data_IF_832072663278
#
_entry.id   IF_832072663278
#
_cell.length_a   1.000
_cell.length_b   1.000
_cell.length_c   1.000
_cell.angle_alpha   90.00
_cell.angle_beta   90.00
_cell.angle_gamma   90.00
#
_symmetry.space_group_name_H-M   'P 1'
#
loop_
_entity.id
_entity.type
_entity.pdbx_description
1 polymer ?
#
# COMPACT_ATOMS: atom_id res chain seq x y z
N UNK A 1 18.34 -5.62 7.99
CA UNK A 1 18.41 -6.62 8.30
C UNK A 1 17.45 -7.63 7.29
N UNK A 2 18.11 -8.97 6.63
CA UNK A 2 17.45 -9.33 6.00
C UNK A 2 16.51 -10.53 6.58
N UNK A 3 15.40 -10.11 6.22
CA UNK A 3 14.03 -11.08 6.61
C UNK A 3 14.33 -12.22 5.82
N UNK A 4 14.52 -13.62 7.07
CA UNK A 4 14.63 -15.15 6.56
C UNK A 4 13.36 -15.44 5.95
N UNK A 5 13.32 -16.34 4.88
CA UNK A 5 11.52 -16.70 4.09
C UNK A 5 10.67 -17.08 5.38
N UNK A 6 11.53 -18.46 5.80
CA UNK A 6 10.85 -19.09 7.07
C UNK A 6 9.94 -18.51 8.01
N UNK A 7 10.30 -16.96 8.33
CA UNK A 7 9.89 -16.31 9.32
C UNK A 7 8.65 -15.48 8.74
N UNK A 8 8.47 -15.37 7.33
CA UNK A 8 7.35 -14.55 6.61
C UNK A 8 6.42 -15.05 6.67
N UNK A 9 5.28 -14.67 7.19
CA UNK A 9 3.70 -14.19 6.94
C UNK A 9 2.63 -14.21 5.53
N UNK A 10 2.44 -15.12 4.53
CA UNK A 10 2.03 -14.60 3.39
C UNK A 10 1.04 -13.90 3.56
N UNK A 11 1.25 -12.98 2.69
CA UNK A 11 0.31 -12.11 2.17
C UNK A 11 -0.24 -11.93 0.54
N UNK A 12 -1.65 -11.20 0.31
CA UNK A 12 -1.50 -11.16 -0.87
C UNK A 12 -1.76 -9.60 -0.94
N UNK A 13 -1.79 -9.27 -2.49
CA UNK A 13 -2.56 -8.01 -3.05
C UNK A 13 -3.45 -7.82 -4.13
N UNK A 14 -4.48 -7.19 -3.95
CA UNK A 14 -5.67 -7.65 -5.20
C UNK A 14 -6.07 -5.92 -5.53
N UNK A 15 -7.09 -6.02 -7.04
CA UNK A 15 -7.31 -5.29 -7.51
C UNK A 15 -8.26 -5.89 -8.58
N UNK A 16 -8.96 -4.78 -9.49
CA UNK A 16 -9.77 -5.35 -10.34
C UNK A 16 -9.03 -6.19 -11.86
N UNK A 17 -8.45 -6.25 -11.62
CA UNK A 17 -6.75 -7.19 -12.51
C UNK A 17 -7.29 -8.75 -11.94
N UNK A 18 -7.80 -8.29 -10.48
CA UNK A 18 -7.28 -10.26 -10.19
C UNK A 18 -9.23 -11.08 -10.47
N UNK A 19 -9.87 -10.00 -10.98
CA UNK A 19 -11.66 -10.48 -11.12
C UNK A 19 -12.24 -10.91 -9.97
N UNK A 20 -12.42 -11.73 -9.36
CA UNK A 20 -13.13 -12.83 -8.07
C UNK A 20 -11.99 -13.32 -7.39
N UNK A 21 -12.21 -12.66 -6.38
CA UNK A 21 -11.27 -13.72 -5.62
C UNK A 21 -11.45 -13.96 -4.57
N UNK A 22 -11.44 -15.54 -4.42
CA UNK A 22 -11.72 -16.51 -2.96
C UNK A 22 -10.46 -16.33 -2.01
N UNK A 23 -10.95 -15.24 -1.28
CA UNK A 23 -10.57 -14.75 0.34
C UNK A 23 -10.55 -16.11 1.28
N UNK A 24 -11.29 -17.07 1.56
CA UNK A 24 -11.61 -18.03 2.06
C UNK A 24 -10.84 -19.19 2.11
N UNK A 25 -10.27 -19.27 0.59
CA UNK A 25 -9.24 -20.43 0.01
C UNK A 25 -8.10 -19.91 0.08
N UNK A 26 -7.65 -18.58 0.09
CA UNK A 26 -6.23 -17.49 0.28
C UNK A 26 -5.92 -17.95 1.53
N UNK A 27 -7.07 -17.64 2.38
CA UNK A 27 -6.89 -17.67 3.88
C UNK A 27 -6.34 -19.07 4.27
N UNK A 28 -7.13 -20.40 4.21
CA UNK A 28 -7.23 -21.41 4.71
C UNK A 28 -5.87 -22.40 4.00
N UNK A 29 -6.23 -22.46 2.44
CA UNK A 29 -4.81 -23.09 1.80
C UNK A 29 -3.87 -22.84 1.51
N UNK A 30 -4.00 -21.27 1.19
CA UNK A 30 -2.56 -20.57 1.01
C UNK A 30 -1.58 -19.82 1.97
N UNK A 31 -2.67 -19.88 3.40
CA UNK A 31 -1.98 -19.34 4.60
C UNK A 31 -2.05 -17.62 4.53
N UNK A 32 -3.13 -17.18 3.54
CA UNK A 32 -3.04 -15.84 3.67
C UNK A 32 -3.31 -15.27 4.60
N UNK A 33 -2.61 -13.97 5.30
CA UNK A 33 -3.46 -13.24 6.89
C UNK A 33 -3.04 -11.72 6.26
N UNK A 34 -2.02 -10.83 5.52
CA UNK A 34 -2.33 -9.88 5.35
C UNK A 34 -2.90 -9.41 4.18
N UNK A 35 -3.65 -8.79 3.69
CA UNK A 35 -4.46 -8.56 2.39
C UNK A 35 -4.21 -7.36 2.04
N UNK A 36 -4.19 -6.71 1.07
CA UNK A 36 -4.07 -5.43 0.41
C UNK A 36 -4.78 -5.19 -0.93
N UNK A 37 -5.63 -4.17 -0.42
CA UNK A 37 -6.72 -3.90 -1.35
C UNK A 37 -6.75 -2.55 -2.38
N UNK A 38 -6.31 -2.70 -3.43
CA UNK A 38 -6.62 -1.19 -4.65
C UNK A 38 -7.99 -0.52 -3.94
N UNK A 39 -8.11 0.66 -3.57
CA UNK A 39 -9.32 1.58 -3.62
C UNK A 39 -9.43 2.40 -4.27
N UNK A 40 -8.84 3.30 -4.58
CA UNK A 40 -8.89 4.40 -5.82
C UNK A 40 -7.33 4.71 -6.50
N UNK A 41 -7.35 5.16 -7.76
CA UNK A 41 -6.59 5.72 -8.45
C UNK A 41 -7.19 7.20 -8.91
N UNK A 42 -7.15 8.49 -8.52
CA UNK A 42 -7.82 9.54 -8.63
C UNK A 42 -8.27 9.87 -10.73
N UNK A 43 -8.94 9.85 -10.86
CA UNK A 43 -10.41 10.16 -10.38
C UNK A 43 -11.05 8.43 -10.36
N UNK A 44 -10.41 7.46 -10.53
CA UNK A 44 -11.16 6.20 -10.53
C UNK A 44 -10.89 5.43 -9.20
N UNK A 45 -12.00 4.61 -9.31
CA UNK A 45 -12.80 3.77 -8.28
C UNK A 45 -12.74 2.72 -8.48
N UNK A 46 -11.75 1.66 -7.66
CA UNK A 46 -11.37 0.06 -8.03
C UNK A 46 -12.73 -0.59 -8.47
N UNK A 47 -13.03 -1.18 -9.07
CA UNK A 47 -14.39 -1.60 -9.54
C UNK A 47 -14.93 -2.99 -8.78
N UNK A 48 -13.19 -3.87 -8.11
CA UNK A 48 -13.70 -4.95 -7.31
C UNK A 48 -13.38 -4.56 -5.87
N UNK A 49 -13.54 -3.40 -5.32
CA UNK A 49 -13.20 -2.79 -3.87
C UNK A 49 -13.86 -3.14 -3.20
N UNK A 50 -14.95 -3.06 -3.21
CA UNK A 50 -16.11 -3.85 -2.00
C UNK A 50 -16.29 -5.02 -2.08
N UNK A 51 -16.17 -5.74 -2.99
CA UNK A 51 -16.60 -7.21 -3.24
C UNK A 51 -15.27 -7.49 -2.31
N UNK A 52 -14.06 -7.16 -2.53
CA UNK A 52 -12.79 -7.95 -1.91
C UNK A 52 -13.08 -7.49 -0.54
N UNK A 53 -13.29 -6.09 -0.21
CA UNK A 53 -13.19 -6.24 1.02
C UNK A 53 -14.36 -6.66 2.28
N UNK A 54 -15.38 -6.65 1.56
CA UNK A 54 -16.03 -7.58 2.03
C UNK A 54 -16.13 -8.86 2.07
N UNK A 55 -15.55 -9.69 0.93
CA UNK A 55 -15.08 -11.61 1.13
C UNK A 55 -13.91 -11.55 2.08
N UNK A 56 -13.01 -10.72 2.13
CA UNK A 56 -12.01 -10.28 2.62
C UNK A 56 -12.15 -10.18 4.69
N UNK A 57 -13.29 -9.86 5.00
CA UNK A 57 -14.08 -9.34 5.89
C UNK A 57 -14.33 -10.54 6.57
N UNK A 58 -15.24 -11.19 5.36
CA UNK A 58 -15.58 -12.48 5.86
C UNK A 58 -14.81 -13.96 5.91
N UNK A 59 -13.36 -13.44 5.69
CA UNK A 59 -12.57 -14.53 6.10
C UNK A 59 -11.68 -13.77 6.76
N UNK A 60 -12.22 -13.92 8.04
CA UNK A 60 -12.09 -13.73 9.18
C UNK A 60 -10.30 -13.47 10.37
N UNK A 61 -9.43 -14.00 9.55
CA UNK A 61 -8.21 -14.45 9.94
C UNK A 61 -6.94 -13.47 8.56
N UNK A 62 -7.74 -12.74 7.84
CA UNK A 62 -7.68 -11.50 6.58
C UNK A 62 -7.37 -10.32 7.21
N UNK A 63 -6.03 -9.98 7.99
CA UNK A 63 -5.67 -8.79 8.27
C UNK A 63 -5.98 -8.06 6.73
N UNK A 64 -7.17 -6.62 6.86
CA UNK A 64 -6.88 -5.75 5.11
C UNK A 64 -6.37 -4.75 5.05
N UNK A 65 -5.85 -4.36 4.46
CA UNK A 65 -5.81 -2.51 4.20
C UNK A 65 -5.99 -2.22 3.15
N UNK A 66 -6.33 -1.61 2.86
CA UNK A 66 -6.80 -0.57 1.53
C UNK A 66 -5.88 0.64 1.03
N UNK A 67 -5.16 -0.17 -0.01
CA UNK A 67 -4.51 1.21 -0.96
C UNK A 67 -4.67 2.08 -2.08
N UNK A 68 -4.56 2.87 -2.42
CA UNK A 68 -4.46 4.06 -2.93
C UNK A 68 -3.27 4.30 -3.89
N UNK A 69 -3.21 4.46 -5.42
CA UNK A 69 -2.61 4.70 -6.28
C UNK A 69 -2.01 6.28 -6.11
N UNK A 70 -0.61 6.51 -5.81
CA UNK A 70 -0.75 7.96 -6.05
C UNK A 70 -0.67 8.57 -7.79
N UNK A 71 -1.33 9.32 -7.72
CA UNK A 71 -1.33 10.18 -9.44
C UNK A 71 -0.58 11.54 -9.37
N UNK A 72 0.80 11.53 -9.99
CA UNK A 72 0.75 12.85 -10.39
C UNK A 72 0.88 13.69 -11.14
N UNK A 73 0.81 15.20 -10.34
CA UNK A 73 0.06 15.91 -11.02
C UNK A 73 -1.60 16.81 -10.05
N UNK A 74 -1.71 15.50 -9.24
CA UNK A 74 -3.09 15.64 -8.85
C UNK A 74 -2.90 16.25 -7.28
N UNK A 75 -3.63 17.27 -6.83
CA UNK A 75 -3.28 17.66 -5.09
C UNK A 75 -3.33 16.61 -4.48
N UNK A 76 -2.55 16.22 -3.79
CA UNK A 76 -2.74 15.37 -2.52
C UNK A 76 -3.64 15.49 -1.68
N UNK A 77 -4.34 16.18 -1.25
CA UNK A 77 -5.47 16.54 -0.31
C UNK A 77 -6.72 16.14 -1.33
N UNK A 78 -6.83 15.85 -2.83
CA UNK A 78 -7.63 15.50 -3.36
C UNK A 78 -7.99 14.16 -3.44
N UNK A 79 -6.51 13.88 -3.83
CA UNK A 79 -6.65 11.85 -3.53
C UNK A 79 -6.69 11.49 -2.25
N UNK A 80 -6.72 12.17 -1.11
CA UNK A 80 -6.57 11.76 0.17
C UNK A 80 -8.20 11.49 0.45
N UNK A 81 -8.77 13.07 -0.20
CA UNK A 81 -10.41 13.09 0.23
C UNK A 81 -11.46 12.24 -0.84
N UNK A 82 -10.61 12.12 -1.82
CA UNK A 82 -11.40 10.89 -2.88
C UNK A 82 -11.52 9.43 -2.14
N UNK A 83 -10.05 9.35 -1.77
CA UNK A 83 -10.06 7.91 -0.98
C UNK A 83 -10.81 7.66 0.26
N UNK A 84 -10.97 8.46 1.01
CA UNK A 84 -11.74 8.64 2.16
C UNK A 84 -12.86 8.41 2.03
N UNK A 85 -13.31 9.49 1.29
CA UNK A 85 -14.90 9.50 1.45
C UNK A 85 -15.49 8.68 0.48
N UNK A 86 -14.96 8.02 -0.55
CA UNK A 86 -15.40 6.50 -1.06
C UNK A 86 -15.18 5.63 -0.05
N UNK A 87 -14.42 5.47 0.53
CA UNK A 87 -14.39 4.52 1.71
C UNK A 87 -15.58 4.53 3.00
N UNK A 88 -15.48 5.98 3.43
CA UNK A 88 -16.15 5.86 4.37
C UNK A 88 -18.05 5.71 4.36
N UNK A 89 -18.06 5.78 2.88
CA UNK A 89 -19.44 6.34 1.96
C UNK A 89 -19.96 3.99 1.83
N UNK A 90 -19.24 3.25 1.87
CA UNK A 90 -19.05 2.13 1.46
C UNK A 90 -18.99 1.24 2.16
N UNK A 91 -17.90 1.32 3.55
CA UNK A 91 -17.48 0.57 4.82
C UNK A 91 -18.26 0.95 5.66
N UNK A 92 -18.13 2.14 5.98
CA UNK A 92 -18.10 3.23 6.73
C UNK A 92 -16.91 3.64 7.72
N UNK A 93 -16.87 3.75 8.97
CA UNK A 93 -15.47 3.76 9.67
C UNK A 93 -14.34 3.10 9.89
N UNK A 94 -12.82 3.06 9.57
CA UNK A 94 -11.92 2.56 9.87
C UNK A 94 -11.58 2.08 11.14
N UNK A 95 -11.74 0.79 11.29
CA UNK A 95 -11.70 0.22 12.86
C UNK A 95 -10.61 -0.86 12.68
N UNK A 96 -9.48 -0.44 12.87
CA UNK A 96 -8.41 -1.21 13.46
C UNK A 96 -8.40 -2.38 12.32
N UNK A 97 -8.35 -1.53 10.87
CA UNK A 97 -8.00 -2.60 9.45
C UNK A 97 -5.90 -2.44 10.00
N UNK A 98 -5.47 -2.74 9.09
CA UNK A 98 -3.87 -2.61 8.47
C UNK A 98 -4.19 -0.94 8.27
N UNK A 99 -2.90 -0.27 8.49
CA UNK A 99 -2.56 0.77 7.67
C UNK A 99 -2.59 1.01 6.32
N UNK A 100 -3.42 2.21 5.73
CA UNK A 100 -3.43 2.53 4.26
C UNK A 100 -2.23 2.74 3.93
N UNK A 101 -2.42 1.72 2.49
CA UNK A 101 -0.67 1.79 1.78
C UNK A 101 -0.90 3.21 0.80
N UNK A 102 -0.24 3.68 0.30
CA UNK A 102 -0.13 4.92 -0.66
C UNK A 102 0.98 4.38 -1.86
N UNK A 103 0.58 3.31 -3.09
CA UNK A 103 1.31 3.26 -4.02
C UNK A 103 1.88 4.02 -4.58
N UNK A 104 2.95 4.38 -4.91
CA UNK A 104 4.35 5.02 -4.73
C UNK A 104 5.15 4.42 -6.10
N UNK A 105 4.55 4.54 -7.38
CA UNK A 105 5.60 3.42 -9.07
C UNK A 105 5.02 4.79 -9.59
N UNK A 106 4.45 5.79 -9.95
CA UNK A 106 3.94 6.78 -10.94
C UNK A 106 4.71 8.16 -10.77
N UNK A 107 5.33 8.47 -11.91
CA UNK A 107 6.24 9.60 -12.27
C UNK A 107 5.97 10.98 -12.71
N UNK A 108 5.93 12.17 -12.81
CA UNK A 108 6.76 12.81 -11.61
C UNK A 108 6.08 12.35 -10.60
N UNK A 109 7.16 12.56 -8.92
CA UNK A 109 7.32 12.61 -7.81
C UNK A 109 6.85 13.80 -6.99
N UNK A 110 5.71 14.41 -7.07
CA UNK A 110 5.53 15.59 -6.28
C UNK A 110 5.48 15.69 -4.79
N UNK A 111 6.67 15.46 -4.25
CA UNK A 111 6.56 15.67 -2.58
C UNK A 111 5.78 16.05 -1.45
N UNK A 112 5.91 17.11 -1.90
CA UNK A 112 5.22 18.28 -1.25
C UNK A 112 3.09 17.89 -1.51
N UNK A 113 3.04 17.35 -2.43
CA UNK A 113 1.75 16.53 -2.55
C UNK A 113 1.39 15.23 -2.04
N UNK A 114 2.33 14.58 -1.90
CA UNK A 114 2.19 13.28 -1.48
C UNK A 114 2.55 13.35 0.14
N UNK A 115 3.70 14.56 0.59
CA UNK A 115 3.10 14.54 2.17
C UNK A 115 1.91 14.81 2.30
N UNK A 116 1.15 16.27 1.71
CA UNK A 116 -0.12 16.16 2.18
C UNK A 116 -0.90 15.13 2.30
N UNK A 117 -0.83 14.14 0.84
CA UNK A 117 -1.84 12.35 0.80
C UNK A 117 -1.49 12.03 2.34
N UNK A 118 -0.35 11.75 2.25
CA UNK A 118 -0.06 10.74 3.42
C UNK A 118 -0.52 11.35 5.10
N UNK A 119 -0.10 12.60 5.14
CA UNK A 119 -0.96 13.30 6.43
C UNK A 119 -2.03 13.34 6.33
N UNK A 120 -3.00 13.34 5.74
CA UNK A 120 -4.46 13.46 5.15
C UNK A 120 -4.68 11.72 5.70
N UNK A 121 -4.30 11.17 5.10
CA UNK A 121 -4.70 9.23 5.62
C UNK A 121 -4.08 8.97 7.25
N UNK A 122 -2.92 9.54 7.31
CA UNK A 122 -2.83 9.51 8.92
C UNK A 122 -3.73 9.85 9.71
N UNK A 123 -4.16 11.26 9.65
CA UNK A 123 -5.38 12.33 10.50
C UNK A 123 -6.88 11.00 10.17
N UNK A 124 -7.40 10.07 9.14
CA UNK A 124 -8.19 9.64 8.96
C UNK A 124 -8.24 8.07 9.52
N UNK A 125 -7.22 7.46 9.49
CA UNK A 125 -6.85 6.58 9.84
C UNK A 125 -6.01 6.30 11.57
N UNK A 126 -6.08 7.11 12.14
CA UNK A 126 -5.37 7.48 13.01
C UNK A 126 -3.99 6.58 13.42
N UNK A 127 -3.46 6.39 12.30
CA UNK A 127 -1.66 5.29 12.04
C UNK A 127 -1.74 5.85 11.09
N UNK A 128 -0.19 5.57 11.74
CA UNK A 128 0.81 6.39 10.06
C UNK A 128 0.84 5.39 8.62
N UNK A 129 0.13 5.88 7.55
CA UNK A 129 0.12 5.52 6.99
C UNK A 129 1.24 4.82 5.94
N UNK A 130 1.26 3.47 5.58
CA UNK A 130 2.56 3.06 4.62
C UNK A 130 2.84 3.68 3.44
N UNK A 131 3.69 2.87 3.00
CA UNK A 131 4.26 3.84 1.54
C UNK A 131 4.34 1.68 0.39
N UNK A 132 3.87 1.30 -0.56
CA UNK A 132 4.00 0.52 -1.39
C UNK A 132 5.27 1.54 -2.51
N UNK A 133 5.98 0.83 -2.78
CA UNK A 133 7.06 1.14 -3.85
C UNK A 133 8.34 -0.22 -4.55
N UNK A 134 8.56 0.11 -5.37
CA UNK A 134 9.89 -0.41 -6.04
C UNK A 134 11.23 0.37 -5.38
N UNK A 135 12.66 -0.45 -5.07
CA UNK A 135 13.50 0.52 -4.61
C UNK A 135 14.14 1.14 -6.02
N UNK A 136 13.85 0.52 -7.06
CA UNK A 136 14.07 1.53 -8.29
C UNK A 136 13.18 2.66 -8.72
N UNK A 137 12.07 2.75 -8.16
CA UNK A 137 11.26 3.79 -7.98
C UNK A 137 11.85 5.15 -7.26
N UNK A 138 12.30 4.84 -6.27
CA UNK A 138 12.45 5.31 -5.32
C UNK A 138 14.35 6.49 -5.44
N UNK A 139 15.11 4.99 -6.31
CA UNK A 139 16.65 5.51 -6.66
C UNK A 139 16.23 6.40 -8.09
N UNK A 140 15.21 6.31 -8.65
CA UNK A 140 14.87 7.24 -10.03
C UNK A 140 14.94 8.37 -9.42
N UNK A 141 13.96 8.66 -8.38
CA UNK A 141 13.41 9.62 -7.52
C UNK A 141 15.38 10.63 -7.05
N UNK A 142 15.97 9.84 -6.85
CA UNK A 142 17.47 10.41 -6.08
C UNK A 142 18.33 11.00 -7.57
N UNK A 143 17.58 10.88 -8.33
CA UNK A 143 18.48 11.42 -9.53
C UNK A 143 17.83 13.35 -10.22
N UNK A 144 16.63 13.59 -8.96
CA UNK A 144 15.97 14.51 -9.14
C UNK A 144 16.37 15.60 -7.72
N UNK A 145 16.48 14.37 -6.57
CA UNK A 145 16.38 15.30 -5.44
C UNK A 145 17.69 14.47 -4.78
N UNK A 146 18.13 15.65 -3.70
CA UNK A 146 19.36 15.62 -3.44
C UNK A 146 19.57 13.93 -2.16
N UNK A 147 18.28 14.10 -1.53
CA UNK A 147 17.99 12.72 -0.49
C UNK A 147 16.31 13.07 -0.18
N UNK A 148 16.04 11.43 -0.12
CA UNK A 148 14.70 11.20 0.17
C UNK A 148 14.21 12.21 1.45
N UNK A 149 13.17 12.76 1.71
CA UNK A 149 12.48 13.55 2.67
C UNK A 149 12.63 13.05 3.93
N UNK A 150 13.31 13.29 5.17
CA UNK A 150 13.39 12.74 6.37
C UNK A 150 11.72 12.39 6.89
N UNK A 151 10.52 12.83 7.02
CA UNK A 151 9.19 12.31 6.86
C UNK A 151 8.47 11.54 5.93
N UNK A 152 9.21 11.20 4.95
CA UNK A 152 9.30 10.11 4.08
C UNK A 152 9.65 8.80 4.41
N UNK A 153 11.01 8.68 4.59
CA UNK A 153 12.01 8.02 5.02
C UNK A 153 11.85 7.11 6.77
N UNK A 154 11.10 7.87 7.49
CA UNK A 154 10.20 7.11 8.68
C UNK A 154 8.94 6.69 8.57
N UNK A 155 8.19 6.11 7.68
CA UNK A 155 7.22 5.74 7.26
C UNK A 155 7.06 4.22 7.08
N UNK A 156 6.57 3.06 7.46
CA UNK A 156 6.54 1.81 7.29
C UNK A 156 6.28 1.74 5.54
N UNK A 157 7.47 0.97 5.34
CA UNK A 157 7.29 0.13 3.70
C UNK A 157 7.38 -1.25 3.32
N UNK A 158 6.32 -1.31 2.20
CA UNK A 158 5.91 -2.56 1.11
C UNK A 158 6.66 -2.68 0.13
N UNK A 159 7.85 -2.86 0.24
CA UNK A 159 8.95 -2.76 -0.99
C UNK A 159 8.68 -4.09 -2.38
N UNK A 160 9.09 -3.76 -3.10
CA UNK A 160 9.13 -4.73 -4.30
C UNK A 160 10.22 -5.46 -4.51
N UNK A 161 10.55 -6.80 -4.76
CA UNK A 161 11.96 -7.38 -5.09
C UNK A 161 11.34 -8.84 -5.40
N UNK A 162 11.33 -8.67 -6.97
CA UNK A 162 11.16 -9.91 -7.55
C UNK A 162 11.66 -11.58 -7.69
N UNK A 163 12.13 -12.04 -6.26
CA UNK A 163 13.26 -12.97 -6.12
C UNK A 163 13.20 -13.50 -4.74
N UNK A 164 14.18 -14.34 -4.46
CA UNK A 164 13.87 -15.64 -3.33
C UNK A 164 14.61 -15.06 -2.24
N UNK A 165 15.39 -13.50 -2.14
CA UNK A 165 16.52 -13.44 -1.06
C UNK A 165 16.17 -12.31 0.21
N UNK A 166 14.71 -11.37 -0.67
CA UNK A 166 14.55 -10.47 0.37
C UNK A 166 14.12 -9.10 -1.03
N UNK A 167 13.21 -8.18 0.09
CA UNK A 167 12.91 -6.64 -0.71
C UNK A 167 14.32 -6.33 -1.62
N UNK A 168 14.01 -5.46 -2.48
CA UNK A 168 15.33 -4.47 -2.71
C UNK A 168 15.25 -3.47 -2.28
N UNK A 169 16.45 -2.84 -1.49
CA UNK A 169 16.75 -1.70 -0.89
C UNK A 169 17.23 -0.75 -1.71
N UNK A 170 16.78 0.54 -1.10
CA UNK A 170 17.55 1.63 -1.33
C UNK A 170 18.84 2.45 -1.15
N UNK A 171 19.90 2.10 -2.02
CA UNK A 171 21.26 2.44 -1.30
C UNK A 171 21.37 3.75 -0.62
N UNK A 172 21.76 3.55 0.91
CA UNK A 172 21.83 5.03 1.50
C UNK A 172 20.61 4.98 2.62
N UNK A 173 19.89 4.60 2.07
CA UNK A 173 18.90 4.17 3.38
C UNK A 173 18.55 2.91 4.10
N UNK A 174 18.23 3.28 5.39
CA UNK A 174 17.96 1.95 6.29
C UNK A 174 15.85 2.29 6.34
N UNK A 175 15.52 2.15 5.38
CA UNK A 175 13.81 2.07 5.43
C UNK A 175 13.63 0.88 6.63
N UNK A 176 11.95 1.14 7.04
CA UNK A 176 11.56 0.20 7.65
C UNK A 176 10.59 -0.33 7.24
N UNK A 177 11.14 -1.47 6.48
CA UNK A 177 10.72 -2.33 5.72
C UNK A 177 9.50 -3.55 6.41
N UNK A 178 7.99 -3.54 6.66
CA UNK A 178 7.24 -4.26 6.93
C UNK A 178 6.66 -5.36 6.06
N UNK A 179 6.27 -5.40 4.86
CA UNK A 179 6.32 -6.04 3.69
C UNK A 179 7.33 -5.99 2.22
N UNK A 180 7.14 -7.29 1.84
CA UNK A 180 7.47 -7.80 0.63
C UNK A 180 6.80 -8.34 -0.08
N UNK A 181 6.72 -7.57 -1.77
CA UNK A 181 6.24 -8.01 -2.57
C UNK A 181 7.28 -9.29 -3.45
N UNK A 182 6.97 -10.56 -2.98
CA UNK A 182 7.61 -11.32 -3.68
C UNK A 182 7.88 -11.88 -5.06
N UNK A 183 6.45 -11.37 -5.68
CA UNK A 183 6.14 -12.07 -7.16
C UNK A 183 4.99 -11.32 -7.44
N UNK A 184 4.76 -10.98 -8.48
CA UNK A 184 3.50 -10.04 -9.32
C UNK A 184 2.08 -11.24 -9.81
#
# INVERSE_FOLDING_TARGET
MKMLVDETVPGTDVSFNQEETNWQMAADTDGVRPGFIRWTQHPWKDSQRVLNWDKATNAWVVLKAPYIVYVPGVAGQLQGEFFTEDFEQTVGQYNGELPPQVDLELFPIDWDALKIMFEWLDFWAKVKAGCYTGAWVLQVALLYIDRLPDWFVERDFWLTGYNDEGPDLVSGYDLAVKFWQRTS
#
